data_IF_356147875704
#
_entry.id   IF_356147875704
#
_cell.length_a   1.000
_cell.length_b   1.000
_cell.length_c   1.000
_cell.angle_alpha   90.00
_cell.angle_beta   90.00
_cell.angle_gamma   90.00
#
_symmetry.space_group_name_H-M   'P 1'
#
loop_
_entity.id
_entity.type
_entity.pdbx_description
1 polymer ?
#
# COMPACT_ATOMS: atom_id res chain seq x y z
N UNK A 1 -35.61 1.34 -47.48
CA UNK A 1 -36.34 1.21 -46.48
C UNK A 1 -35.31 0.83 -45.70
N UNK A 2 -34.51 1.80 -44.63
CA UNK A 2 -33.66 0.92 -43.41
C UNK A 2 -34.19 0.20 -42.63
N UNK A 3 -33.55 -1.24 -42.09
CA UNK A 3 -34.02 -1.36 -40.78
C UNK A 3 -33.42 -1.01 -39.35
N UNK A 4 -33.60 -0.36 -39.04
CA UNK A 4 -33.22 0.63 -37.81
C UNK A 4 -33.68 -0.51 -36.48
N UNK A 5 -32.46 -1.13 -35.94
CA UNK A 5 -32.00 -1.76 -34.89
C UNK A 5 -31.79 -1.50 -33.51
N UNK A 6 -32.20 -1.09 -32.72
CA UNK A 6 -32.23 -0.59 -31.33
C UNK A 6 -31.19 -1.11 -30.74
N UNK A 7 -30.34 -0.38 -30.50
CA UNK A 7 -29.00 -0.78 -29.76
C UNK A 7 -29.33 -0.57 -28.44
N UNK A 8 -28.40 -2.18 -28.25
CA UNK A 8 -28.79 -3.05 -26.74
C UNK A 8 -28.03 -1.55 -25.73
N UNK A 9 -29.00 -0.75 -24.79
CA UNK A 9 -28.32 -0.69 -23.68
C UNK A 9 -27.34 -1.52 -23.30
N UNK A 10 -26.50 -1.11 -22.91
CA UNK A 10 -24.96 -1.88 -21.86
C UNK A 10 -25.65 -1.25 -20.71
N UNK A 11 -26.94 -2.10 -20.15
CA UNK A 11 -26.49 -2.29 -18.44
C UNK A 11 -25.59 -2.17 -18.24
N UNK A 12 -24.63 -1.34 -17.63
CA UNK A 12 -23.31 -1.66 -16.90
C UNK A 12 -23.63 -2.41 -15.09
N UNK A 13 -23.81 -3.18 -15.55
CA UNK A 13 -24.06 -5.15 -14.69
C UNK A 13 -22.94 -4.98 -13.93
N UNK A 14 -22.14 -4.23 -13.64
CA UNK A 14 -20.13 -4.37 -12.94
C UNK A 14 -20.14 -3.54 -11.96
N UNK A 15 -21.29 -2.57 -11.49
CA UNK A 15 -21.47 -1.85 -10.51
C UNK A 15 -22.13 -2.32 -9.00
N UNK A 16 -22.74 -3.46 -9.31
CA UNK A 16 -23.76 -4.22 -8.34
C UNK A 16 -22.28 -4.85 -7.11
N UNK A 17 -22.11 -4.31 -6.19
CA UNK A 17 -21.58 -5.05 -4.85
C UNK A 17 -20.35 -4.59 -4.23
N UNK A 18 -19.47 -3.63 -4.02
CA UNK A 18 -18.72 -3.17 -2.97
C UNK A 18 -19.56 -2.47 -2.29
N UNK A 19 -20.54 -3.08 -0.91
CA UNK A 19 -21.12 -2.34 -0.21
C UNK A 19 -20.09 -1.59 0.84
N UNK A 20 -18.87 -2.55 1.17
CA UNK A 20 -17.65 -1.40 1.85
C UNK A 20 -16.92 -0.40 1.43
N UNK A 21 -18.02 0.30 1.23
CA UNK A 21 -17.29 2.11 0.57
C UNK A 21 -16.88 2.15 2.12
N UNK A 22 -15.86 2.11 2.77
CA UNK A 22 -15.06 2.87 3.63
C UNK A 22 -14.88 4.44 2.65
N UNK A 23 -15.43 5.22 3.66
CA UNK A 23 -15.24 6.86 3.61
C UNK A 23 -13.83 6.88 3.80
N UNK A 24 -13.46 6.64 2.92
CA UNK A 24 -11.35 7.44 3.23
C UNK A 24 -12.00 8.64 3.61
N UNK A 25 -11.57 8.94 4.83
CA UNK A 25 -11.60 10.23 5.29
C UNK A 25 -10.02 11.32 4.57
N UNK A 26 -10.57 12.61 4.22
CA UNK A 26 -9.26 13.20 3.85
C UNK A 26 -8.41 13.83 5.09
N UNK A 27 -7.03 13.37 4.91
CA UNK A 27 -6.36 13.78 6.16
C UNK A 27 -5.55 14.57 5.97
N UNK A 28 -5.47 15.47 7.11
CA UNK A 28 -4.84 16.63 7.26
C UNK A 28 -3.34 16.92 6.92
N UNK A 29 -2.64 17.86 6.64
CA UNK A 29 -1.53 18.09 5.74
C UNK A 29 -0.34 17.45 7.00
N UNK A 30 -0.66 17.97 8.39
CA UNK A 30 0.13 16.82 9.67
C UNK A 30 -0.02 15.49 9.48
N UNK A 31 -1.48 14.89 9.20
CA UNK A 31 -1.51 13.39 9.24
C UNK A 31 -0.24 13.14 7.84
N UNK A 32 -0.77 13.58 6.82
CA UNK A 32 0.02 13.06 5.49
C UNK A 32 1.44 13.76 5.76
N UNK A 33 2.17 14.26 6.79
CA UNK A 33 3.68 14.37 7.09
C UNK A 33 3.63 13.55 7.91
N UNK A 34 3.03 13.05 8.68
CA UNK A 34 3.01 12.13 10.23
C UNK A 34 3.39 10.64 8.68
N UNK A 35 2.45 10.03 8.40
CA UNK A 35 2.52 9.06 7.25
C UNK A 35 3.80 8.61 6.41
N UNK A 36 4.00 10.11 5.72
CA UNK A 36 5.42 10.22 5.09
C UNK A 36 6.68 9.95 5.63
N UNK A 37 6.68 10.42 7.00
CA UNK A 37 7.73 10.39 8.09
C UNK A 37 8.07 9.29 8.53
N UNK A 38 6.83 7.76 8.81
CA UNK A 38 6.84 6.91 9.40
C UNK A 38 7.14 5.92 7.79
N UNK A 39 6.59 6.09 6.89
CA UNK A 39 7.11 5.23 5.84
C UNK A 39 8.54 5.51 5.21
N UNK A 40 9.08 6.68 5.71
CA UNK A 40 10.61 7.14 5.34
C UNK A 40 11.75 6.17 6.16
N UNK A 41 10.82 6.22 7.52
CA UNK A 41 12.03 5.92 8.53
C UNK A 41 11.35 4.17 8.28
N UNK A 42 11.03 3.44 7.96
CA UNK A 42 10.72 2.28 7.45
C UNK A 42 11.82 1.91 6.82
N UNK A 43 11.67 2.37 5.38
CA UNK A 43 12.44 2.65 4.15
C UNK A 43 13.95 2.57 4.49
N UNK A 44 14.17 3.27 5.46
CA UNK A 44 15.54 3.62 6.03
C UNK A 44 16.14 2.34 7.38
N UNK A 45 15.60 1.71 7.38
CA UNK A 45 15.86 0.87 8.36
C UNK A 45 16.16 -0.03 7.78
N UNK A 46 15.32 -0.10 6.70
CA UNK A 46 14.78 -2.10 5.72
C UNK A 46 16.84 -1.76 4.67
N UNK A 47 16.60 -0.64 4.50
CA UNK A 47 18.22 -0.33 3.86
C UNK A 47 19.44 -0.08 4.71
N UNK A 48 19.64 -0.22 5.87
CA UNK A 48 20.52 -0.72 6.68
C UNK A 48 20.00 -1.85 6.78
N UNK A 49 19.02 -2.62 6.95
CA UNK A 49 19.50 -4.28 7.23
C UNK A 49 20.09 -4.54 6.11
N UNK A 50 19.91 -4.06 4.29
CA UNK A 50 20.43 -4.32 3.35
C UNK A 50 22.29 -4.21 3.40
N UNK A 51 22.38 -3.01 3.53
CA UNK A 51 23.73 -2.56 3.75
C UNK A 51 24.80 -3.85 5.04
N UNK A 52 23.81 -3.86 6.07
CA UNK A 52 24.64 -4.89 7.18
C UNK A 52 24.66 -6.34 6.90
N UNK A 53 23.27 -6.73 6.03
CA UNK A 53 23.52 -7.95 5.13
C UNK A 53 24.68 -8.06 3.90
N UNK A 54 24.49 -7.13 3.38
CA UNK A 54 25.88 -6.90 2.14
C UNK A 54 24.75 -7.79 0.82
N UNK A 55 23.82 -7.23 0.98
CA UNK A 55 22.56 -7.40 -0.31
C UNK A 55 21.96 -6.23 -0.71
N UNK A 56 21.72 -5.81 -1.93
CA UNK A 56 21.17 -4.93 -2.66
C UNK A 56 20.12 -4.30 -2.35
N UNK A 57 19.20 -3.30 -1.79
CA UNK A 57 17.98 -2.93 -1.60
C UNK A 57 17.08 -2.90 -2.72
N UNK A 58 18.00 -3.22 -4.04
CA UNK A 58 17.01 -3.52 -5.35
C UNK A 58 16.61 -5.25 -5.53
N UNK A 59 17.14 -5.82 -4.16
CA UNK A 59 16.64 -7.36 -3.76
C UNK A 59 16.20 -7.55 -2.91
N UNK A 60 15.01 -8.43 -3.05
CA UNK A 60 14.33 -8.62 -2.51
C UNK A 60 14.66 -9.72 -1.04
N UNK A 61 15.99 -10.32 -1.01
CA UNK A 61 16.85 -11.26 0.20
C UNK A 61 17.12 -10.52 0.42
N UNK A 62 17.34 -10.92 1.78
CA UNK A 62 18.28 -10.47 2.60
C UNK A 62 19.26 -11.23 3.01
N UNK A 63 20.43 -11.04 3.70
CA UNK A 63 22.00 -11.70 3.98
C UNK A 63 21.54 -12.40 5.12
N UNK A 64 20.34 -12.85 5.36
CA UNK A 64 20.38 -13.56 6.87
C UNK A 64 19.12 -14.00 7.77
N UNK A 65 18.33 -15.32 8.12
CA UNK A 65 17.08 -14.90 8.54
C UNK A 65 16.96 -14.02 9.48
N UNK A 66 17.36 -13.94 10.45
CA UNK A 66 17.20 -12.68 10.75
C UNK A 66 17.53 -11.80 10.62
N UNK A 67 17.96 -10.75 9.51
CA UNK A 67 17.20 -9.84 9.05
C UNK A 67 16.19 -9.88 7.85
N UNK A 68 15.86 -10.85 7.34
CA UNK A 68 14.69 -11.03 6.66
C UNK A 68 13.25 -11.17 7.87
N UNK A 69 13.24 -11.52 8.90
CA UNK A 69 12.66 -11.62 10.17
C UNK A 69 12.34 -9.88 10.70
N UNK A 70 13.51 -9.26 10.69
CA UNK A 70 13.94 -8.01 11.39
C UNK A 70 12.77 -7.30 9.98
N UNK A 71 13.27 -7.11 8.53
CA UNK A 71 12.82 -6.64 7.57
C UNK A 71 10.42 -6.61 7.54
N UNK A 72 10.62 -8.16 7.90
CA UNK A 72 9.19 -8.35 7.58
C UNK A 72 8.28 -7.43 9.67
N UNK A 73 9.03 -7.43 10.12
CA UNK A 73 8.27 -6.66 11.52
C UNK A 73 8.84 -5.37 11.16
N UNK A 74 9.56 -4.61 10.79
CA UNK A 74 9.58 -3.32 10.59
C UNK A 74 8.13 -2.82 9.44
N UNK A 75 8.29 -4.21 8.16
CA UNK A 75 7.16 -3.37 7.48
C UNK A 75 5.46 -3.64 8.38
N UNK A 76 5.60 -4.46 9.21
CA UNK A 76 3.95 -4.52 10.14
C UNK A 76 3.90 -3.43 10.83
N UNK A 77 5.13 -3.16 11.37
CA UNK A 77 5.13 -1.67 12.43
C UNK A 77 4.82 -0.91 11.12
N UNK A 78 5.25 -0.70 10.32
CA UNK A 78 5.10 0.58 9.82
C UNK A 78 3.59 0.48 9.31
N UNK A 79 2.98 -0.61 9.10
CA UNK A 79 1.41 -0.75 8.11
C UNK A 79 0.60 -0.19 9.12
N UNK A 80 0.94 -1.03 10.51
CA UNK A 80 0.01 -0.43 11.83
C UNK A 80 0.14 1.20 11.99
N UNK A 81 1.22 1.68 12.18
CA UNK A 81 1.58 2.98 12.56
C UNK A 81 0.74 4.03 11.41
N UNK A 82 1.10 3.71 10.30
CA UNK A 82 -0.05 4.14 8.29
C UNK A 82 -1.40 3.93 8.78
N UNK A 83 -2.33 2.95 9.30
CA UNK A 83 -2.82 2.74 9.42
C UNK A 83 -4.05 3.61 10.56
N UNK A 84 -3.27 3.44 12.00
CA UNK A 84 -3.68 4.08 13.18
C UNK A 84 -3.89 5.53 12.25
N UNK A 85 -2.44 6.28 11.78
CA UNK A 85 -2.75 7.32 11.04
C UNK A 85 -3.82 8.08 9.89
N UNK A 86 -4.33 6.96 9.56
CA UNK A 86 -5.60 6.93 8.87
C UNK A 86 -6.89 6.97 8.55
N UNK A 87 -6.71 5.95 9.99
CA UNK A 87 -8.17 5.45 10.34
C UNK A 87 -9.08 6.08 10.40
#
# INVERSE_FOLDING_TARGET
MPHDRPRRQFVDDRTANNAVRHQYRTLSEAEKQQMQRIKDLGAEFIDALHEIGGTAPAGEAMGSRDLSLAKTHAEDAVMRAVRHITA
#
